data_IF_124861946754
#
_entry.id   IF_124861946754
#
_cell.length_a   1.000
_cell.length_b   1.000
_cell.length_c   1.000
_cell.angle_alpha   90.00
_cell.angle_beta   90.00
_cell.angle_gamma   90.00
#
_symmetry.space_group_name_H-M   'P 1'
#
loop_
_entity.id
_entity.type
_entity.pdbx_description
1 polymer ?
#
# COMPACT_ATOMS: atom_id res chain seq x y z
N UNK A 1 38.71 50.82 -28.27
CA UNK A 1 38.06 50.43 -29.97
C UNK A 1 38.68 49.08 -30.03
N UNK A 2 37.54 47.67 -29.83
CA UNK A 2 37.79 46.59 -30.70
C UNK A 2 39.00 45.89 -30.74
N UNK A 3 39.43 44.41 -30.53
CA UNK A 3 37.97 43.55 -30.59
C UNK A 3 38.74 42.55 -30.46
N UNK A 4 38.91 41.38 -29.65
CA UNK A 4 39.12 39.56 -29.92
C UNK A 4 38.50 38.86 -28.87
N UNK A 5 37.38 37.90 -29.06
CA UNK A 5 37.21 36.60 -27.99
C UNK A 5 38.00 35.68 -28.50
N UNK A 6 37.85 34.45 -27.86
CA UNK A 6 37.05 33.60 -28.12
C UNK A 6 36.36 32.45 -27.03
N UNK A 7 35.25 32.87 -27.10
CA UNK A 7 34.34 31.59 -27.39
C UNK A 7 33.98 30.82 -25.87
N UNK A 8 33.22 31.07 -24.97
CA UNK A 8 32.59 30.20 -24.25
C UNK A 8 32.00 28.59 -24.83
N UNK A 9 32.79 27.79 -24.66
CA UNK A 9 31.69 26.50 -24.84
C UNK A 9 31.76 26.22 -23.06
N UNK A 10 30.53 26.38 -23.06
CA UNK A 10 29.71 25.58 -22.48
C UNK A 10 29.87 23.98 -22.76
N UNK A 11 30.02 23.07 -22.21
CA UNK A 11 30.55 21.35 -22.60
C UNK A 11 29.25 20.60 -21.32
N UNK A 12 28.10 20.78 -21.64
CA UNK A 12 27.01 20.32 -21.04
C UNK A 12 27.20 18.95 -21.03
N UNK A 13 27.51 18.84 -19.69
CA UNK A 13 27.57 16.93 -19.02
C UNK A 13 26.31 16.79 -18.29
N UNK A 14 25.05 17.25 -19.02
CA UNK A 14 23.97 16.55 -18.61
C UNK A 14 23.07 15.75 -19.70
N UNK A 15 23.85 14.71 -20.28
CA UNK A 15 23.64 14.02 -21.65
C UNK A 15 23.16 12.20 -20.79
N UNK A 16 22.47 12.05 -20.72
CA UNK A 16 21.87 10.36 -20.86
C UNK A 16 21.69 9.80 -19.50
N UNK A 17 20.72 9.77 -18.71
CA UNK A 17 20.26 9.54 -17.67
C UNK A 17 18.66 9.21 -17.67
N UNK A 18 18.40 9.18 -19.13
CA UNK A 18 16.42 8.01 -19.35
C UNK A 18 16.92 7.03 -20.15
N UNK A 19 16.60 5.89 -19.99
CA UNK A 19 16.87 4.85 -21.10
C UNK A 19 15.55 5.34 -22.17
N UNK A 20 16.19 5.26 -22.98
CA UNK A 20 15.34 5.74 -24.63
C UNK A 20 14.05 4.62 -24.80
N UNK A 21 12.83 4.43 -24.76
CA UNK A 21 11.74 4.16 -24.81
C UNK A 21 11.33 3.94 -26.14
N UNK A 22 12.08 2.88 -26.97
CA UNK A 22 11.82 3.22 -28.68
C UNK A 22 10.84 1.98 -28.63
N UNK A 23 9.52 2.33 -28.44
CA UNK A 23 8.23 1.81 -28.95
C UNK A 23 8.74 1.53 -30.62
N UNK A 24 9.05 -0.14 -30.50
CA UNK A 24 9.06 -0.28 -32.48
C UNK A 24 8.38 -1.70 -32.25
N UNK A 25 7.27 -1.93 -32.85
CA UNK A 25 6.53 -2.68 -33.08
C UNK A 25 7.23 -3.94 -34.03
N UNK A 26 7.44 -5.43 -34.18
CA UNK A 26 7.53 -6.26 -35.00
C UNK A 26 6.90 -7.58 -33.96
N UNK A 27 6.05 -8.40 -34.76
CA UNK A 27 5.41 -9.65 -34.43
C UNK A 27 6.93 -10.56 -34.52
N UNK A 28 7.07 -11.76 -33.44
CA UNK A 28 7.49 -13.04 -33.93
C UNK A 28 7.69 -14.03 -32.42
N UNK A 29 7.68 -15.21 -32.34
CA UNK A 29 7.17 -16.26 -31.49
C UNK A 29 8.35 -16.24 -30.79
N UNK A 30 8.22 -17.07 -29.66
CA UNK A 30 8.89 -17.90 -28.69
C UNK A 30 10.21 -17.24 -27.69
N UNK A 31 10.03 -18.00 -26.68
CA UNK A 31 10.71 -18.45 -25.60
C UNK A 31 11.82 -17.60 -24.57
N UNK A 32 11.64 -15.91 -24.38
CA UNK A 32 12.20 -14.49 -24.01
C UNK A 32 11.45 -14.82 -22.23
N UNK A 33 10.18 -15.42 -21.51
CA UNK A 33 10.28 -15.00 -20.40
C UNK A 33 10.91 -14.93 -19.00
N UNK A 34 12.02 -15.73 -19.70
CA UNK A 34 13.34 -16.03 -18.24
C UNK A 34 14.28 -14.72 -18.27
N UNK A 35 14.36 -14.32 -19.65
CA UNK A 35 15.23 -13.28 -19.77
C UNK A 35 15.30 -11.85 -19.20
N UNK A 36 13.39 -11.60 -19.80
CA UNK A 36 13.20 -10.32 -19.62
C UNK A 36 12.94 -10.15 -18.14
N UNK A 37 12.48 -10.79 -17.28
CA UNK A 37 12.56 -10.84 -15.85
C UNK A 37 13.71 -10.89 -15.34
N UNK A 38 14.70 -11.19 -15.83
CA UNK A 38 16.33 -11.22 -14.89
C UNK A 38 16.67 -9.90 -15.18
N UNK A 39 16.68 -9.06 -16.87
CA UNK A 39 16.84 -7.89 -17.42
C UNK A 39 15.84 -6.81 -15.96
N UNK A 40 14.64 -7.10 -16.21
CA UNK A 40 14.29 -6.11 -15.30
C UNK A 40 14.94 -6.62 -14.04
N UNK A 41 15.34 -7.09 -13.15
CA UNK A 41 15.57 -7.48 -11.74
C UNK A 41 17.41 -6.79 -11.68
N UNK A 42 17.97 -7.29 -12.76
CA UNK A 42 18.74 -6.43 -12.97
C UNK A 42 19.20 -4.89 -12.72
N UNK A 43 18.49 -4.82 -13.49
CA UNK A 43 18.01 -2.95 -13.89
C UNK A 43 17.55 -2.20 -12.78
N UNK A 44 16.72 -2.96 -11.70
CA UNK A 44 16.07 -2.76 -10.91
C UNK A 44 17.02 -3.14 -9.64
N UNK A 45 18.14 -3.58 -9.27
CA UNK A 45 18.95 -3.50 -8.90
C UNK A 45 20.06 -2.43 -9.08
N UNK A 46 20.59 -1.80 -10.23
CA UNK A 46 21.47 -1.22 -10.97
C UNK A 46 20.56 0.30 -9.99
N UNK A 47 19.26 0.42 -10.53
CA UNK A 47 18.52 1.94 -9.82
C UNK A 47 18.52 2.04 -8.18
N UNK A 48 17.94 0.51 -7.52
CA UNK A 48 18.71 0.45 -6.30
C UNK A 48 19.78 0.60 -5.66
N UNK A 49 20.58 0.35 -6.06
CA UNK A 49 22.27 0.63 -6.22
C UNK A 49 22.58 1.92 -5.89
N UNK A 50 21.24 2.57 -7.27
CA UNK A 50 22.40 4.40 -7.53
C UNK A 50 21.63 4.87 -6.15
N UNK A 51 20.42 4.38 -6.31
CA UNK A 51 19.73 5.55 -5.00
C UNK A 51 20.24 4.94 -3.28
N UNK A 52 20.76 3.85 -3.24
CA UNK A 52 21.93 3.24 -1.97
C UNK A 52 22.61 4.17 -1.93
N UNK A 53 23.30 4.76 -2.89
CA UNK A 53 24.52 5.64 -3.26
C UNK A 53 24.59 6.51 -3.09
N UNK A 54 23.13 7.32 -3.58
CA UNK A 54 22.70 8.98 -3.51
C UNK A 54 22.19 9.18 -1.94
N UNK A 55 21.31 8.02 -1.25
CA UNK A 55 20.48 8.49 0.02
C UNK A 55 21.85 8.12 1.07
N UNK A 56 23.28 7.78 0.46
CA UNK A 56 24.17 7.05 1.24
C UNK A 56 25.03 8.75 1.65
N UNK A 57 24.87 9.15 0.13
CA UNK A 57 25.84 10.72 0.16
C UNK A 57 25.82 11.58 1.43
N UNK A 58 24.07 11.33 1.80
CA UNK A 58 23.23 12.55 2.89
C UNK A 58 24.09 12.15 3.95
N UNK A 59 23.87 13.35 4.70
CA UNK A 59 24.25 13.34 6.39
C UNK A 59 23.45 11.68 6.89
N UNK A 60 24.23 10.77 7.52
CA UNK A 60 23.33 9.52 8.37
C UNK A 60 23.82 9.92 9.46
N UNK A 61 23.24 8.70 10.68
CA UNK A 61 22.81 8.71 11.84
C UNK A 61 24.36 8.63 12.64
N UNK A 62 25.28 7.93 11.81
CA UNK A 62 26.54 7.88 12.25
C UNK A 62 27.37 9.12 12.47
N UNK A 63 27.24 10.02 11.43
CA UNK A 63 28.03 11.13 11.65
C UNK A 63 27.50 12.40 12.29
N UNK A 64 26.74 12.19 12.36
CA UNK A 64 25.52 12.92 13.99
C UNK A 64 25.98 12.23 15.30
N UNK A 65 25.85 10.97 15.30
CA UNK A 65 26.62 10.65 16.50
C UNK A 65 27.99 11.14 16.75
N UNK A 66 28.37 11.27 15.97
CA UNK A 66 30.34 11.58 16.28
C UNK A 66 30.45 13.24 15.89
N UNK A 67 29.76 13.96 15.69
CA UNK A 67 29.80 15.33 15.91
C UNK A 67 29.39 15.59 17.41
N UNK A 68 27.98 14.78 17.59
CA UNK A 68 27.71 15.05 19.58
C UNK A 68 28.84 14.35 20.02
N UNK A 69 28.92 13.34 20.08
CA UNK A 69 30.56 12.87 20.49
C UNK A 69 31.63 14.06 20.86
N UNK A 70 31.88 14.47 19.54
CA UNK A 70 33.21 15.67 19.35
C UNK A 70 32.58 17.08 20.22
N UNK A 71 31.16 17.12 20.31
CA UNK A 71 30.76 18.29 21.29
C UNK A 71 30.68 18.14 22.72
N UNK A 72 29.97 17.10 22.62
CA UNK A 72 30.49 16.56 24.56
C UNK A 72 31.52 16.66 24.84
N UNK A 73 32.92 16.09 24.20
CA UNK A 73 34.39 16.40 24.57
C UNK A 73 34.44 17.57 24.46
N UNK A 74 33.96 18.40 23.78
CA UNK A 74 34.48 19.97 23.69
C UNK A 74 34.04 20.44 25.09
N UNK A 75 32.50 20.60 24.90
CA UNK A 75 31.64 20.37 26.66
C UNK A 75 32.58 20.23 28.28
N UNK A 76 33.29 19.12 27.68
CA UNK A 76 33.44 18.50 29.10
C UNK A 76 35.20 18.99 28.93
N UNK A 77 35.90 18.99 28.32
CA UNK A 77 37.53 18.99 28.27
C UNK A 77 37.62 20.90 27.64
N UNK A 78 36.93 21.42 27.24
CA UNK A 78 37.31 22.57 26.77
C UNK A 78 38.54 22.29 25.69
N UNK A 79 38.24 21.60 24.92
CA UNK A 79 39.82 20.90 23.82
C UNK A 79 39.03 21.41 22.37
N UNK A 80 39.95 21.80 21.66
CA UNK A 80 38.86 22.11 20.32
C UNK A 80 39.52 21.26 19.16
N UNK A 81 40.64 20.24 19.92
CA UNK A 81 40.90 19.31 18.67
C UNK A 81 40.39 18.17 18.46
N UNK A 82 39.36 17.81 19.54
CA UNK A 82 38.61 16.41 19.11
C UNK A 82 37.19 16.91 18.38
N UNK A 83 37.19 18.33 17.96
CA UNK A 83 36.08 18.58 17.51
C UNK A 83 36.84 18.88 16.36
N UNK A 84 37.95 19.45 15.91
CA UNK A 84 38.83 19.95 14.66
C UNK A 84 39.01 18.35 13.94
N UNK A 85 39.24 17.66 14.66
CA UNK A 85 39.23 16.20 14.14
C UNK A 85 38.31 15.39 13.74
N UNK A 86 37.19 15.90 14.21
CA UNK A 86 35.89 15.00 13.80
C UNK A 86 35.69 15.76 12.59
N UNK A 87 35.55 17.16 12.81
CA UNK A 87 34.85 18.14 11.27
C UNK A 87 36.10 17.93 10.37
N UNK A 88 36.75 17.97 10.51
CA UNK A 88 38.23 17.40 9.56
C UNK A 88 38.22 16.17 8.44
N UNK A 89 37.37 15.58 9.53
CA UNK A 89 37.05 13.98 8.96
C UNK A 89 36.16 13.63 8.06
N UNK A 90 34.69 14.41 8.51
CA UNK A 90 33.62 15.28 7.71
C UNK A 90 33.64 15.41 6.49
N UNK A 91 34.53 16.51 6.70
CA UNK A 91 34.51 17.44 5.97
C UNK A 91 35.51 16.95 4.63
N UNK A 92 36.31 15.89 4.52
CA UNK A 92 37.18 14.98 3.76
C UNK A 92 36.23 13.87 3.04
N UNK A 93 35.51 13.89 4.00
CA UNK A 93 34.09 12.67 3.65
C UNK A 93 33.16 13.86 2.64
N UNK A 94 32.97 15.01 3.46
CA UNK A 94 31.86 15.75 1.86
C UNK A 94 32.36 16.93 1.02
N UNK A 95 33.57 16.73 0.89
CA UNK A 95 34.59 17.35 0.02
C UNK A 95 34.05 18.29 -1.50
N UNK A 96 33.07 16.84 -2.17
CA UNK A 96 32.66 17.05 -3.39
C UNK A 96 30.81 17.28 -2.87
N UNK A 97 30.38 17.56 -2.15
CA UNK A 97 28.85 17.86 -1.98
C UNK A 97 28.20 19.05 -0.97
N UNK A 98 28.48 20.06 -1.90
CA UNK A 98 27.75 21.34 -1.09
C UNK A 98 26.62 21.40 0.06
N UNK A 99 25.92 20.47 -0.81
CA UNK A 99 24.42 19.90 0.33
C UNK A 99 24.69 19.53 1.54
N UNK A 100 25.32 18.35 1.82
CA UNK A 100 25.40 17.45 2.96
C UNK A 100 26.38 18.57 3.55
N UNK A 101 26.97 19.43 2.86
CA UNK A 101 28.34 20.15 3.98
C UNK A 101 26.98 21.64 4.59
N UNK A 102 25.92 21.84 3.87
CA UNK A 102 25.05 22.94 4.27
C UNK A 102 24.07 22.12 5.46
N UNK A 103 23.78 21.04 5.05
CA UNK A 103 23.08 20.01 5.76
C UNK A 103 24.02 19.86 7.29
N UNK A 104 24.90 19.77 7.11
CA UNK A 104 25.65 19.77 8.36
C UNK A 104 25.83 21.05 9.31
N UNK A 105 25.70 22.14 8.81
CA UNK A 105 25.35 22.96 9.48
C UNK A 105 24.05 23.77 10.17
N UNK A 106 23.25 22.83 9.15
CA UNK A 106 22.02 22.65 9.79
C UNK A 106 21.40 22.25 10.86
N UNK A 107 22.16 20.94 10.82
CA UNK A 107 22.11 19.97 12.06
C UNK A 107 22.70 20.06 13.06
N UNK A 108 23.75 21.01 13.13
CA UNK A 108 24.51 21.77 14.17
C UNK A 108 23.48 22.71 15.02
N UNK A 109 22.78 23.81 14.12
CA UNK A 109 22.24 24.55 14.75
C UNK A 109 20.45 23.98 15.40
N UNK A 110 20.11 22.94 14.59
CA UNK A 110 18.86 22.19 15.28
C UNK A 110 19.68 21.29 16.55
N UNK A 111 20.50 20.78 16.60
CA UNK A 111 21.28 20.46 17.89
C UNK A 111 21.66 21.23 18.96
N UNK A 112 21.37 22.42 18.68
CA UNK A 112 21.86 23.20 19.75
C UNK A 112 20.17 23.52 20.11
N UNK A 113 19.18 23.34 19.28
CA UNK A 113 18.02 23.84 19.90
C UNK A 113 17.27 22.60 20.81
N UNK A 114 17.89 21.62 20.26
CA UNK A 114 17.32 20.05 20.85
C UNK A 114 17.82 19.82 21.94
N UNK A 115 19.14 20.11 22.33
CA UNK A 115 20.11 20.14 23.85
C UNK A 115 19.36 21.39 24.40
N UNK A 116 19.06 22.85 24.12
CA UNK A 116 18.37 23.46 24.90
C UNK A 116 17.11 23.04 25.27
N UNK A 117 16.50 22.53 24.51
CA UNK A 117 14.88 22.05 24.89
C UNK A 117 15.09 20.87 25.76
N UNK A 118 16.03 19.80 25.53
CA UNK A 118 16.33 18.55 26.66
C UNK A 118 16.75 19.23 28.24
N UNK A 119 17.41 20.23 28.26
CA UNK A 119 17.80 21.26 29.31
C UNK A 119 16.87 21.93 29.90
N UNK A 120 15.87 22.15 29.43
CA UNK A 120 14.37 22.80 29.77
C UNK A 120 13.74 21.39 30.14
N UNK A 121 13.50 20.66 30.20
CA UNK A 121 12.98 19.44 30.56
C UNK A 121 13.83 18.62 31.90
N UNK A 122 14.91 18.69 32.25
CA UNK A 122 15.30 19.11 33.45
C UNK A 122 15.70 20.26 34.93
N UNK A 123 15.11 20.03 36.04
CA UNK A 123 15.06 20.95 36.56
C UNK A 123 16.31 22.03 37.06
N UNK A 124 17.13 22.25 36.23
CA UNK A 124 17.95 23.08 36.32
C UNK A 124 18.16 24.47 36.76
N UNK A 125 18.48 25.27 37.37
CA UNK A 125 18.68 26.75 38.24
C UNK A 125 18.26 27.43 36.94
N UNK A 126 18.31 28.67 36.74
CA UNK A 126 18.14 29.45 35.71
C UNK A 126 19.41 30.16 35.09
N UNK A 127 20.18 30.50 36.46
CA UNK A 127 21.65 30.95 36.06
C UNK A 127 22.19 29.68 35.54
N UNK A 128 22.35 28.71 35.88
CA UNK A 128 23.00 27.33 35.21
C UNK A 128 22.81 27.20 33.65
N UNK A 129 21.41 27.83 33.45
CA UNK A 129 20.74 27.38 32.31
C UNK A 129 21.28 28.45 31.27
N UNK A 130 21.73 29.30 31.74
CA UNK A 130 22.60 30.49 30.93
C UNK A 130 23.87 30.36 30.53
N UNK A 131 25.03 29.57 31.67
CA UNK A 131 26.18 29.55 31.30
C UNK A 131 25.90 28.26 30.60
N UNK A 132 25.53 26.90 30.68
CA UNK A 132 25.02 25.84 29.71
C UNK A 132 24.70 26.31 28.26
N UNK A 133 23.93 27.08 28.28
CA UNK A 133 23.48 27.91 27.01
C UNK A 133 24.09 28.23 26.56
N UNK A 134 25.44 29.33 26.81
CA UNK A 134 26.94 29.95 26.61
C UNK A 134 27.86 29.37 25.92
N UNK A 135 28.11 27.64 26.70
CA UNK A 135 28.82 27.21 26.51
C UNK A 135 28.82 26.31 25.31
N UNK A 136 26.94 25.88 25.21
CA UNK A 136 26.36 24.66 23.91
C UNK A 136 27.01 25.85 22.59
N UNK A 137 26.39 27.03 22.69
CA UNK A 137 26.82 28.46 21.83
C UNK A 137 27.94 28.58 21.53
N UNK A 138 28.87 28.81 22.58
CA UNK A 138 30.63 28.51 21.66
C UNK A 138 30.91 27.00 21.53
N UNK A 139 30.84 26.23 21.78
CA UNK A 139 30.81 25.09 20.94
C UNK A 139 30.51 25.11 19.67
N UNK A 140 29.20 25.08 19.37
CA UNK A 140 28.07 24.97 18.08
C UNK A 140 29.38 26.13 17.35
N UNK A 141 29.48 27.32 17.65
CA UNK A 141 30.25 28.84 16.59
C UNK A 141 31.68 27.98 16.81
N UNK A 142 32.27 27.31 17.22
CA UNK A 142 33.77 26.66 16.73
C UNK A 142 33.58 25.69 15.88
N UNK A 143 32.75 24.97 16.27
CA UNK A 143 32.33 24.25 14.90
C UNK A 143 31.92 24.82 14.00
N UNK A 144 31.30 25.66 14.14
CA UNK A 144 30.96 26.25 12.37
C UNK A 144 32.13 27.05 11.50
N UNK A 145 33.15 28.17 12.50
CA UNK A 145 34.13 28.56 12.48
C UNK A 145 35.34 27.85 11.51
N UNK A 146 35.48 26.39 12.19
CA UNK A 146 36.44 24.89 11.93
C UNK A 146 35.43 24.78 10.36
N UNK A 147 34.38 24.63 10.24
CA UNK A 147 33.72 24.00 9.00
C UNK A 147 33.28 24.78 7.71
N UNK A 148 33.13 26.01 7.97
CA UNK A 148 33.31 27.16 7.27
C UNK A 148 33.86 28.49 7.44
N UNK A 149 35.10 28.69 7.59
CA UNK A 149 35.86 29.95 7.56
C UNK A 149 35.20 31.18 7.23
N UNK A 150 34.82 30.92 6.09
CA UNK A 150 33.96 32.54 5.32
C UNK A 150 32.86 32.61 6.34
N UNK A 151 32.32 31.96 6.87
CA UNK A 151 30.61 32.07 7.78
C UNK A 151 31.29 32.58 8.83
N UNK A 152 32.15 32.27 9.50
CA UNK A 152 32.54 31.67 10.61
C UNK A 152 33.62 33.73 10.83
N UNK A 153 34.17 34.10 9.47
CA UNK A 153 35.00 35.09 9.76
C UNK A 153 33.73 36.55 9.47
N UNK A 154 32.70 36.20 8.97
CA UNK A 154 31.78 37.30 8.54
C UNK A 154 30.97 37.25 10.21
N UNK A 155 30.85 36.32 10.97
CA UNK A 155 30.96 36.11 11.52
C UNK A 155 31.43 36.84 13.32
N UNK A 156 32.92 36.58 12.97
CA UNK A 156 33.93 37.22 14.22
C UNK A 156 34.47 38.53 13.35
N UNK A 157 34.17 39.20 12.05
CA UNK A 157 34.84 40.40 11.81
C UNK A 157 33.61 41.30 12.07
N UNK A 158 32.25 41.42 12.77
CA UNK A 158 31.40 42.07 13.05
C UNK A 158 32.27 43.12 14.62
N UNK A 159 33.06 41.84 15.25
CA UNK A 159 33.22 42.18 16.66
C UNK A 159 34.52 43.74 16.99
N UNK A 160 35.24 44.14 15.43
CA UNK A 160 36.13 44.97 16.05
C UNK A 160 36.11 46.67 15.91
N UNK A 161 34.21 46.58 15.44
CA UNK A 161 33.66 47.80 15.47
C UNK A 161 32.78 48.92 16.61
N UNK A 162 32.56 47.36 17.55
CA UNK A 162 31.52 47.89 18.57
C UNK A 162 31.97 47.47 20.05
N UNK A 163 33.18 48.53 20.29
CA UNK A 163 33.06 49.34 22.03
C UNK A 163 32.17 50.24 22.18
N UNK A 164 31.38 49.24 23.13
CA UNK A 164 29.90 50.54 24.14
C UNK A 164 28.52 49.61 23.29
N UNK A 165 28.23 48.46 24.29
CA UNK A 165 26.69 48.34 24.73
C UNK A 165 26.19 47.39 23.93
N UNK A 166 26.46 46.10 24.47
CA UNK A 166 25.64 45.29 24.55
C UNK A 166 24.90 44.36 23.22
N UNK A 167 25.24 43.14 23.10
CA UNK A 167 24.12 42.09 22.83
C UNK A 167 24.93 42.29 20.72
N UNK A 168 25.73 41.20 20.32
CA UNK A 168 25.30 41.10 18.72
C UNK A 168 23.71 40.53 18.19
N UNK A 169 24.13 41.35 17.29
CA UNK A 169 22.81 41.35 16.09
C UNK A 169 22.58 39.83 15.56
N UNK A 170 22.00 39.38 16.30
CA UNK A 170 21.39 37.65 16.08
C UNK A 170 20.35 37.91 14.78
N UNK A 171 20.04 38.72 14.27
CA UNK A 171 18.54 38.82 13.57
C UNK A 171 18.65 38.01 11.82
N UNK A 172 19.72 38.44 11.68
CA UNK A 172 19.82 37.98 10.21
C UNK A 172 20.27 36.57 9.99
N UNK A 173 20.60 35.70 10.94
CA UNK A 173 21.00 34.24 10.68
C UNK A 173 19.75 33.48 11.20
N UNK A 174 19.13 34.04 12.14
CA UNK A 174 17.90 33.96 12.66
C UNK A 174 16.51 34.10 11.56
N UNK A 175 16.10 35.24 10.55
CA UNK A 175 16.01 35.77 10.01
C UNK A 175 15.80 34.78 8.42
N UNK A 176 17.08 33.93 8.71
CA UNK A 176 17.35 32.99 7.50
C UNK A 176 16.39 31.45 7.15
N UNK A 177 16.68 31.34 9.02
CA UNK A 177 16.18 29.91 8.93
C UNK A 177 14.67 29.89 9.58
N UNK A 178 14.05 31.55 10.15
CA UNK A 178 12.71 31.50 10.46
C UNK A 178 12.40 31.30 9.09
N UNK A 179 12.70 32.07 7.75
CA UNK A 179 12.20 32.32 6.40
C UNK A 179 11.97 30.48 5.77
N UNK A 180 12.98 29.94 5.95
CA UNK A 180 13.03 28.38 5.24
C UNK A 180 11.78 27.31 6.47
N UNK A 181 11.91 27.68 7.95
CA UNK A 181 11.09 26.97 8.75
C UNK A 181 9.79 27.32 8.95
N UNK A 182 8.89 28.61 8.09
CA UNK A 182 8.43 28.90 7.83
C UNK A 182 7.91 28.72 6.21
N UNK A 183 8.37 28.13 5.18
CA UNK A 183 8.30 27.84 4.01
C UNK A 183 7.84 26.26 4.09
N UNK A 184 8.74 25.60 4.55
CA UNK A 184 8.69 24.22 4.99
C UNK A 184 7.57 23.84 5.60
N UNK A 185 7.28 24.80 6.87
CA UNK A 185 6.11 24.56 7.75
C UNK A 185 4.85 24.68 6.93
N UNK A 186 4.66 25.72 5.90
CA UNK A 186 3.35 26.47 4.61
C UNK A 186 3.03 25.24 3.91
N UNK A 187 4.01 24.94 2.95
CA UNK A 187 4.07 23.34 2.84
C UNK A 187 3.35 22.32 3.34
N UNK A 188 4.11 22.21 4.62
CA UNK A 188 3.28 20.37 5.46
C UNK A 188 1.78 21.19 5.35
N UNK A 189 1.12 22.41 6.09
CA UNK A 189 -0.18 23.14 5.77
C UNK A 189 -0.79 22.69 4.48
N UNK A 190 -0.54 23.24 3.24
CA UNK A 190 -1.47 22.96 2.31
C UNK A 190 -1.08 21.54 1.86
N UNK A 191 -0.40 20.35 2.29
CA UNK A 191 -0.62 19.21 2.15
C UNK A 191 -1.56 18.48 2.62
N UNK A 192 -1.79 19.18 4.20
CA UNK A 192 -2.51 18.49 5.09
C UNK A 192 -3.85 19.03 4.67
N UNK A 193 -3.96 20.67 4.25
CA UNK A 193 -5.33 21.01 3.40
C UNK A 193 -5.94 20.26 2.52
N UNK A 194 -5.15 20.17 1.89
CA UNK A 194 -5.07 19.20 0.55
C UNK A 194 -5.84 17.36 0.87
N UNK A 195 -4.89 17.01 1.97
CA UNK A 195 -5.21 15.61 1.94
C UNK A 195 -6.58 15.32 2.58
N UNK A 196 -7.19 16.54 3.60
CA UNK A 196 -7.99 16.99 4.23
C UNK A 196 -9.48 16.68 3.33
N UNK A 197 -9.18 18.01 1.92
CA UNK A 197 -10.53 17.80 1.24
C UNK A 197 -10.62 16.84 0.29
N UNK A 198 -9.51 16.29 0.35
CA UNK A 198 -9.79 14.42 -0.41
C UNK A 198 -9.99 13.70 0.13
N UNK A 199 -9.67 13.64 1.64
CA UNK A 199 -10.76 12.84 2.39
C UNK A 199 -12.22 13.02 2.66
N UNK A 200 -12.59 14.51 2.45
CA UNK A 200 -13.97 14.91 2.71
C UNK A 200 -14.32 14.66 1.00
N UNK A 201 -13.86 14.09 0.12
CA UNK A 201 -14.57 14.08 -1.11
C UNK A 201 -14.46 12.34 -1.33
N UNK A 202 -13.63 11.59 -0.78
CA UNK A 202 -13.60 10.17 -0.67
C UNK A 202 -14.91 10.05 0.13
N UNK A 203 -14.98 10.39 1.20
CA UNK A 203 -16.16 10.19 2.25
C UNK A 203 -17.19 10.34 1.44
N UNK A 204 -17.62 11.26 1.10
CA UNK A 204 -18.87 12.04 -0.30
C UNK A 204 -19.33 10.80 -1.02
N UNK A 205 -18.14 10.71 -1.83
CA UNK A 205 -18.12 9.73 -2.76
C UNK A 205 -18.60 8.25 -1.83
N UNK A 206 -18.28 8.10 -0.91
CA UNK A 206 -18.60 6.53 -0.44
C UNK A 206 -19.93 6.17 0.14
N UNK A 207 -20.57 7.72 0.73
CA UNK A 207 -21.57 8.48 1.09
C UNK A 207 -22.86 7.51 0.47
N UNK A 208 -22.84 8.27 -1.37
CA UNK A 208 -23.32 8.37 -2.47
C UNK A 208 -23.29 6.72 -2.88
N UNK A 209 -22.31 6.42 -3.24
CA UNK A 209 -21.86 5.20 -3.17
C UNK A 209 -23.52 3.94 -2.79
N UNK A 210 -22.88 4.24 -1.13
CA UNK A 210 -24.08 3.28 -0.32
C UNK A 210 -25.65 3.46 -0.45
N UNK A 211 -25.81 4.89 -0.93
CA UNK A 211 -27.18 5.22 -0.78
C UNK A 211 -27.60 4.74 -2.15
N UNK A 212 -26.92 4.91 -2.97
CA UNK A 212 -27.11 4.56 -4.43
C UNK A 212 -27.33 2.77 -4.56
N UNK A 213 -26.66 2.10 -3.72
CA UNK A 213 -26.76 0.55 -3.26
C UNK A 213 -27.63 0.35 -2.93
N UNK A 214 -28.05 1.13 -1.58
CA UNK A 214 -29.23 1.03 -1.05
C UNK A 214 -30.74 1.01 -1.49
N UNK A 215 -30.30 1.69 -2.38
CA UNK A 215 -31.76 2.01 -3.35
C UNK A 215 -32.08 1.21 -4.45
N UNK A 216 -30.81 0.25 -4.83
CA UNK A 216 -30.61 -0.49 -6.03
C UNK A 216 -31.43 -1.93 -5.34
N UNK A 217 -30.66 -1.89 -3.84
CA UNK A 217 -31.13 -3.64 -2.94
C UNK A 217 -32.75 -3.50 -2.75
N UNK A 218 -33.18 -1.83 -2.33
CA UNK A 218 -34.61 -1.34 -2.13
C UNK A 218 -35.21 -2.14 -3.65
N UNK A 219 -35.20 -1.49 -4.61
CA UNK A 219 -35.65 -1.66 -5.92
C UNK A 219 -35.91 -3.17 -6.33
N UNK A 220 -34.76 -3.89 -5.78
CA UNK A 220 -34.71 -5.25 -6.46
C UNK A 220 -35.61 -6.02 -5.18
N UNK A 221 -36.04 -5.41 -3.96
CA UNK A 221 -36.47 -6.05 -3.08
C UNK A 221 -38.38 -5.95 -3.45
N UNK A 222 -38.61 -4.71 -3.99
CA UNK A 222 -40.03 -4.50 -4.40
C UNK A 222 -40.12 -4.97 -5.41
N UNK A 223 -39.24 -5.16 -6.55
CA UNK A 223 -39.33 -6.51 -7.87
C UNK A 223 -39.76 -7.53 -7.80
N UNK A 224 -39.26 -8.02 -6.06
CA UNK A 224 -39.04 -9.49 -5.90
C UNK A 224 -40.68 -9.62 -5.15
N UNK A 225 -41.08 -8.54 -4.91
CA UNK A 225 -42.36 -8.36 -3.55
C UNK A 225 -43.42 -8.54 -4.72
N UNK A 226 -43.44 -7.67 -6.10
CA UNK A 226 -44.24 -7.81 -6.97
C UNK A 226 -44.27 -9.25 -7.68
N UNK A 227 -43.07 -9.36 -7.97
CA UNK A 227 -42.73 -11.27 -8.82
C UNK A 227 -43.86 -12.27 -7.58
N UNK A 228 -43.61 -11.94 -6.62
CA UNK A 228 -43.88 -13.24 -5.52
C UNK A 228 -45.85 -12.47 -4.92
N UNK A 229 -46.21 -11.75 -5.58
CA UNK A 229 -47.60 -11.54 -5.63
C UNK A 229 -48.16 -11.65 -7.14
N UNK A 230 -47.45 -11.30 -8.24
CA UNK A 230 -48.55 -11.85 -9.17
C UNK A 230 -48.44 -13.81 -8.74
N UNK A 231 -46.89 -14.19 -8.75
CA UNK A 231 -47.06 -15.62 -8.43
C UNK A 231 -48.34 -16.14 -7.56
N UNK A 232 -48.47 -15.57 -6.39
CA UNK A 232 -49.43 -16.08 -5.73
C UNK A 232 -50.95 -15.39 -6.07
N UNK A 233 -50.90 -14.23 -6.83
CA UNK A 233 -52.43 -14.04 -7.44
C UNK A 233 -52.56 -14.88 -8.76
N UNK A 234 -51.57 -15.97 -9.10
CA UNK A 234 -51.72 -16.25 -10.35
C UNK A 234 -52.10 -17.92 -9.67
N UNK A 235 -51.86 -18.16 -8.56
CA UNK A 235 -52.18 -19.48 -7.55
C UNK A 235 -53.27 -19.48 -6.96
N UNK A 236 -54.02 -18.36 -6.72
CA UNK A 236 -55.33 -18.09 -6.08
C UNK A 236 -56.36 -17.92 -7.14
N UNK A 237 -55.96 -17.66 -8.50
CA UNK A 237 -56.86 -17.54 -9.77
C UNK A 237 -56.62 -18.92 -10.08
N UNK A 238 -55.80 -19.80 -10.20
CA UNK A 238 -56.05 -20.84 -10.32
C UNK A 238 -56.82 -22.25 -9.18
N UNK A 239 -56.77 -21.33 -8.07
CA UNK A 239 -57.52 -22.26 -6.67
C UNK A 239 -59.05 -21.95 -6.46
N UNK A 240 -59.83 -21.40 -7.68
CA UNK A 240 -61.13 -21.15 -7.85
C UNK A 240 -62.17 -22.75 -7.97
N UNK A 241 -61.78 -23.92 -6.85
CA UNK A 241 -62.69 -24.81 -6.74
C UNK A 241 -62.62 -25.49 -5.32
N UNK A 242 -62.90 -25.01 -4.51
CA UNK A 242 -62.98 -25.45 -3.09
C UNK A 242 -63.32 -26.98 -2.77
N UNK A 243 -62.09 -27.40 -2.04
CA UNK A 243 -62.24 -29.17 -1.68
C UNK A 243 -60.99 -29.92 -2.38
N UNK A 244 -59.42 -29.76 -2.23
CA UNK A 244 -58.80 -30.79 -1.64
C UNK A 244 -57.40 -29.92 -1.29
N UNK A 245 -56.71 -30.79 -0.75
CA UNK A 245 -55.35 -30.53 0.22
C UNK A 245 -54.09 -30.36 -1.36
N UNK A 246 -53.55 -29.06 -1.54
CA UNK A 246 -52.82 -29.09 -2.79
C UNK A 246 -51.86 -29.37 -2.51
N UNK A 247 -51.02 -31.08 -2.94
CA UNK A 247 -49.98 -31.24 -3.13
C UNK A 247 -49.49 -30.51 -4.43
N UNK A 248 -48.50 -29.96 -4.54
CA UNK A 248 -47.99 -29.65 -5.90
C UNK A 248 -48.20 -30.21 -6.62
N UNK A 249 -48.51 -30.64 -8.03
CA UNK A 249 -48.58 -30.84 -9.16
C UNK A 249 -48.45 -30.51 -10.35
N UNK A 250 -47.12 -30.61 -10.65
CA UNK A 250 -46.69 -30.76 -12.37
C UNK A 250 -47.84 -31.31 -12.63
N UNK A 251 -48.10 -30.98 -14.27
CA UNK A 251 -49.42 -31.43 -15.33
C UNK A 251 -48.69 -32.85 -15.51
N UNK A 252 -50.06 -33.62 -14.75
CA UNK A 252 -49.90 -35.00 -15.26
C UNK A 252 -49.91 -35.45 -16.15
N UNK A 253 -48.58 -35.30 -17.30
CA UNK A 253 -48.44 -36.40 -18.29
C UNK A 253 -47.95 -37.19 -17.94
N UNK A 254 -49.15 -38.59 -17.72
CA UNK A 254 -49.39 -39.47 -17.21
C UNK A 254 -48.59 -40.66 -18.28
N UNK A 255 -47.29 -40.73 -18.86
CA UNK A 255 -46.59 -40.95 -19.66
C UNK A 255 -46.45 -42.86 -18.56
N UNK A 256 -46.93 -44.04 -19.30
CA UNK A 256 -47.30 -45.15 -18.18
C UNK A 256 -45.56 -45.09 -17.77
N UNK A 257 -45.73 -45.85 -16.96
CA UNK A 257 -43.90 -45.48 -16.13
C UNK A 257 -43.66 -47.27 -16.98
N UNK A 258 -41.96 -46.98 -17.32
CA UNK A 258 -40.85 -47.40 -17.45
C UNK A 258 -41.00 -48.81 -17.17
N UNK A 259 -41.64 -49.75 -18.23
CA UNK A 259 -41.43 -50.95 -17.46
C UNK A 259 -40.16 -51.93 -17.83
N UNK A 260 -39.09 -50.89 -18.45
CA UNK A 260 -37.83 -51.59 -18.27
C UNK A 260 -36.99 -50.97 -17.22
N UNK A 261 -37.19 -50.27 -16.68
CA UNK A 261 -36.93 -49.52 -15.12
C UNK A 261 -37.48 -50.09 -13.86
N UNK A 262 -38.65 -50.84 -14.13
CA UNK A 262 -39.15 -51.58 -12.93
C UNK A 262 -38.45 -52.89 -13.29
N UNK A 263 -38.24 -53.58 -14.26
CA UNK A 263 -37.94 -54.59 -14.69
C UNK A 263 -36.34 -55.04 -13.99
N UNK A 264 -35.23 -53.64 -14.55
CA UNK A 264 -33.99 -53.81 -13.90
C UNK A 264 -33.96 -53.24 -12.57
N UNK A 265 -35.01 -52.51 -11.88
CA UNK A 265 -34.81 -52.46 -10.70
C UNK A 265 -35.53 -53.77 -9.38
N UNK A 266 -36.44 -54.71 -10.29
CA UNK A 266 -36.85 -56.07 -9.63
C UNK A 266 -34.96 -57.08 -9.83
N UNK A 267 -34.46 -56.89 -10.67
CA UNK A 267 -33.17 -57.58 -11.19
C UNK A 267 -31.93 -57.46 -10.11
N UNK A 268 -32.00 -56.41 -9.61
CA UNK A 268 -31.43 -55.70 -9.14
C UNK A 268 -31.90 -55.96 -7.20
N UNK A 269 -32.82 -56.91 -6.95
CA UNK A 269 -33.92 -57.28 -5.82
C UNK A 269 -34.06 -56.19 -4.82
N UNK A 270 -34.64 -54.62 -5.30
CA UNK A 270 -35.04 -53.62 -5.06
C UNK A 270 -36.75 -54.06 -4.43
N UNK A 271 -37.11 -54.19 -3.38
CA UNK A 271 -38.53 -53.99 -3.02
C UNK A 271 -39.69 -53.39 -3.76
N UNK A 272 -40.75 -54.07 -3.73
CA UNK A 272 -41.99 -53.17 -4.80
C UNK A 272 -42.49 -52.07 -4.25
N UNK A 273 -42.21 -51.82 -2.88
CA UNK A 273 -42.20 -50.20 -2.40
C UNK A 273 -41.38 -49.16 -2.70
N UNK A 274 -40.13 -50.03 -2.94
CA UNK A 274 -38.73 -48.73 -3.41
C UNK A 274 -39.11 -48.88 -5.14
N UNK A 275 -39.56 -49.41 -6.28
CA UNK A 275 -39.60 -49.69 -7.22
C UNK A 275 -41.50 -48.47 -7.59
N UNK A 276 -42.18 -48.32 -6.70
CA UNK A 276 -43.22 -48.06 -7.13
C UNK A 276 -42.81 -46.39 -6.77
N UNK A 277 -41.83 -45.86 -5.86
CA UNK A 277 -41.68 -44.95 -5.50
C UNK A 277 -40.82 -44.34 -6.61
N UNK A 278 -39.87 -44.90 -7.10
CA UNK A 278 -38.87 -44.34 -8.27
C UNK A 278 -39.89 -44.61 -9.83
N UNK A 279 -40.69 -45.17 -10.33
CA UNK A 279 -41.79 -44.99 -11.15
C UNK A 279 -42.42 -44.04 -11.01
N UNK A 280 -42.83 -43.44 -9.73
CA UNK A 280 -43.60 -42.09 -9.59
C UNK A 280 -43.06 -40.46 -10.35
N UNK A 281 -41.72 -40.55 -9.77
CA UNK A 281 -40.76 -39.66 -10.30
C UNK A 281 -40.29 -39.63 -11.82
N UNK A 282 -41.31 -40.94 -12.64
CA UNK A 282 -41.03 -41.00 -13.93
C UNK A 282 -39.72 -41.34 -14.54
N UNK A 283 -38.55 -41.35 -14.11
CA UNK A 283 -37.27 -41.66 -15.04
C UNK A 283 -37.62 -42.70 -15.54
N UNK A 284 -36.64 -42.51 -16.78
CA UNK A 284 -36.87 -42.96 -17.87
C UNK A 284 -35.21 -44.22 -17.14
N UNK A 285 -35.15 -45.30 -17.69
CA UNK A 285 -34.06 -46.22 -17.18
C UNK A 285 -32.87 -45.81 -17.99
N UNK A 286 -32.88 -45.14 -18.59
CA UNK A 286 -31.65 -44.54 -19.99
C UNK A 286 -30.83 -43.41 -18.62
N UNK A 287 -31.76 -42.28 -18.40
CA UNK A 287 -31.81 -41.07 -17.54
C UNK A 287 -31.49 -41.37 -16.18
N UNK A 288 -32.02 -42.58 -15.39
CA UNK A 288 -31.91 -42.92 -13.94
C UNK A 288 -29.89 -43.60 -14.01
N UNK A 289 -29.83 -44.20 -15.52
CA UNK A 289 -28.12 -45.07 -15.22
C UNK A 289 -27.44 -43.96 -15.68
N UNK A 290 -28.04 -42.73 -17.25
CA UNK A 290 -26.32 -41.61 -17.08
C UNK A 290 -26.66 -40.26 -16.39
N UNK A 291 -27.89 -40.18 -16.08
CA UNK A 291 -28.22 -38.36 -15.86
C UNK A 291 -27.84 -37.91 -14.54
N UNK A 292 -28.60 -38.80 -13.57
CA UNK A 292 -29.03 -38.90 -12.18
C UNK A 292 -27.88 -38.77 -11.51
N UNK A 293 -27.85 -37.87 -10.25
CA UNK A 293 -27.21 -37.54 -9.29
C UNK A 293 -27.11 -38.41 -8.21
N UNK A 294 -26.25 -38.30 -6.97
CA UNK A 294 -26.49 -38.74 -5.62
C UNK A 294 -27.84 -37.48 -5.15
N UNK A 295 -27.26 -36.78 -5.43
CA UNK A 295 -28.20 -35.46 -4.64
C UNK A 295 -30.28 -35.14 -5.25
N UNK A 296 -29.96 -36.09 -6.34
CA UNK A 296 -31.02 -35.98 -6.75
C UNK A 296 -31.90 -37.65 -6.77
N UNK A 297 -31.06 -38.84 -6.16
CA UNK A 297 -31.80 -39.74 -5.45
C UNK A 297 -31.66 -39.74 -4.10
N UNK A 298 -30.94 -38.30 -3.30
CA UNK A 298 -31.52 -37.97 -1.82
C UNK A 298 -32.50 -37.22 -2.16
N UNK A 299 -33.34 -36.56 -2.80
CA UNK A 299 -34.78 -36.18 -2.99
C UNK A 299 -35.94 -37.05 -2.95
N UNK A 300 -36.13 -38.23 -3.61
CA UNK A 300 -36.14 -39.39 -3.14
C UNK A 300 -36.75 -39.54 -1.54
N UNK A 301 -37.34 -40.15 -1.43
CA UNK A 301 -37.87 -40.06 0.12
C UNK A 301 -37.56 -41.80 0.26
N UNK A 302 -36.69 -41.98 0.43
CA UNK A 302 -36.00 -43.40 0.18
C UNK A 302 -35.03 -43.58 1.87
N UNK A 303 -35.15 -44.53 2.62
CA UNK A 303 -34.02 -44.61 3.39
C UNK A 303 -32.74 -44.57 2.58
N UNK A 304 -31.77 -43.71 3.44
CA UNK A 304 -30.49 -43.63 2.88
C UNK A 304 -29.63 -44.97 2.18
N UNK A 305 -30.08 -46.04 3.22
CA UNK A 305 -28.99 -47.39 2.60
C UNK A 305 -29.76 -47.41 1.48
N UNK A 306 -30.83 -47.62 1.53
CA UNK A 306 -31.49 -47.75 -0.17
C UNK A 306 -31.25 -47.13 -1.38
N UNK A 307 -31.02 -45.96 -1.26
CA UNK A 307 -30.44 -44.91 -1.79
C UNK A 307 -28.71 -45.09 -2.44
N UNK A 308 -28.13 -45.43 -1.63
CA UNK A 308 -26.76 -45.94 -1.36
C UNK A 308 -26.47 -47.07 -2.31
N UNK A 309 -27.57 -48.10 -1.83
CA UNK A 309 -27.25 -49.71 -2.49
C UNK A 309 -27.72 -48.85 -4.43
N UNK A 310 -28.92 -48.00 -4.96
CA UNK A 310 -29.19 -47.85 -5.92
C UNK A 310 -28.04 -46.88 -6.61
N UNK A 311 -26.87 -46.13 -6.01
CA UNK A 311 -26.59 -45.36 -6.85
C UNK A 311 -25.07 -46.41 -6.83
N UNK A 312 -25.10 -47.39 -6.01
CA UNK A 312 -24.01 -48.23 -6.65
C UNK A 312 -23.98 -49.00 -7.55
N UNK A 313 -25.96 -49.93 -7.69
CA UNK A 313 -26.03 -49.99 -9.11
C UNK A 313 -25.84 -49.47 -10.02
N UNK A 314 -26.36 -48.28 -10.50
CA UNK A 314 -25.86 -47.11 -11.30
C UNK A 314 -24.51 -47.06 -11.61
N UNK A 315 -23.70 -46.79 -10.78
CA UNK A 315 -22.20 -46.72 -10.62
C UNK A 315 -21.75 -47.88 -11.45
N UNK A 316 -21.75 -49.15 -10.65
CA UNK A 316 -21.96 -50.71 -11.19
C UNK A 316 -22.33 -50.62 -13.02
N UNK A 317 -23.39 -50.13 -13.20
CA UNK A 317 -23.57 -49.86 -14.93
C UNK A 317 -22.96 -48.90 -15.61
N UNK A 318 -22.48 -48.03 -15.12
CA UNK A 318 -21.53 -46.83 -15.73
C UNK A 318 -20.35 -47.38 -15.76
N UNK A 319 -19.56 -47.98 -15.21
CA UNK A 319 -18.31 -48.90 -15.50
C UNK A 319 -18.27 -49.99 -16.19
N UNK A 320 -19.83 -50.12 -16.33
CA UNK A 320 -19.64 -51.58 -17.26
C UNK A 320 -20.12 -51.60 -18.57
N UNK A 321 -20.14 -49.75 -19.03
CA UNK A 321 -20.17 -49.20 -19.87
C UNK A 321 -19.10 -48.89 -20.97
N UNK A 322 -18.35 -48.94 -21.81
CA UNK A 322 -17.27 -48.52 -21.96
C UNK A 322 -18.04 -46.99 -22.94
N UNK A 323 -17.53 -45.50 -22.62
CA UNK A 323 -17.57 -44.46 -23.67
C UNK A 323 -17.36 -44.59 -24.63
N UNK A 324 -19.07 -44.76 -25.61
CA UNK A 324 -18.69 -44.54 -26.85
C UNK A 324 -18.58 -43.07 -27.32
#
# INVERSE_FOLDING_TARGET
>A
MARSEPGLALTSSYSNLSPDVSEGDHSSVDSSGRDGGFYLLRKDSERRTTLVHILSQDINQEHLKQLASSLRNYIQDNSTNSIKDTIARLRTGFEYDPTAMTELQLALYVFQEAVSMNLKTHSIQPHWMFAIDNLLRAAVQEAIMILSPELGANLAGMKEDEQESGVPSTNSIKSIQHAYRNSASAELHTQIDNLEEDNMRLLQQLVQINQSYGNLLRRSLDDKKVQMELLQSFIATSAVSPGSPIKNRVPDIHEPPDEELAAWLKEKQFDQETIDVISREQYLLEDLLELVRLEDLSKLQLRSGIIYRLWRAILNHRDKQPKR
#
